data_IF_228488754201
#
_entry.id   IF_228488754201
#
_cell.length_a   1.000
_cell.length_b   1.000
_cell.length_c   1.000
_cell.angle_alpha   90.00
_cell.angle_beta   90.00
_cell.angle_gamma   90.00
#
_symmetry.space_group_name_H-M   'P 1'
#
loop_
_entity.id
_entity.type
_entity.pdbx_description
1 polymer ?
#
# COMPACT_ATOMS: atom_id res chain seq x y z
N UNK A 1 1.87 -24.59 24.22
CA UNK A 1 1.11 -24.18 23.18
C UNK A 1 2.05 -24.52 21.70
N UNK A 2 1.65 -25.31 20.88
CA UNK A 2 2.31 -25.76 19.71
C UNK A 2 1.68 -24.92 18.49
N UNK A 3 2.91 -24.27 17.85
CA UNK A 3 2.27 -23.96 16.56
C UNK A 3 2.77 -24.68 15.74
N UNK A 4 1.63 -25.63 15.26
CA UNK A 4 1.44 -25.99 14.13
C UNK A 4 1.55 -25.15 12.78
N UNK A 5 3.14 -25.03 12.58
CA UNK A 5 3.05 -24.43 11.06
C UNK A 5 2.22 -24.70 10.39
N UNK A 6 1.41 -24.37 9.36
CA UNK A 6 1.05 -24.35 7.86
C UNK A 6 1.56 -23.85 7.25
N UNK A 7 3.20 -24.26 7.08
CA UNK A 7 4.37 -23.94 6.40
C UNK A 7 4.55 -25.18 5.33
N UNK A 8 3.63 -25.90 4.42
CA UNK A 8 3.37 -26.48 3.40
C UNK A 8 4.09 -26.47 2.11
N UNK A 9 5.84 -25.91 1.59
CA UNK A 9 6.22 -26.18 0.53
C UNK A 9 5.86 -25.44 -0.50
N UNK A 10 4.99 -24.90 -0.53
CA UNK A 10 3.89 -23.59 -1.72
C UNK A 10 3.25 -22.57 -1.40
N UNK A 11 4.02 -20.93 -1.65
CA UNK A 11 3.23 -20.19 -0.72
C UNK A 11 1.90 -20.60 -1.35
N UNK A 12 1.09 -21.00 -0.33
CA UNK A 12 -0.73 -20.81 -0.88
C UNK A 12 -0.95 -19.16 -0.73
N UNK A 13 -0.55 -18.54 -1.88
CA UNK A 13 -1.00 -17.00 -1.66
C UNK A 13 -2.83 -16.67 -1.90
N UNK A 14 -2.90 -16.12 -0.29
CA UNK A 14 -4.05 -16.23 0.25
C UNK A 14 -4.79 -14.82 -0.36
N UNK A 15 -5.93 -14.97 -1.63
CA UNK A 15 -5.74 -14.12 -1.89
C UNK A 15 -6.95 -12.99 -1.37
N UNK A 16 -6.59 -11.88 -0.77
CA UNK A 16 -6.74 -10.66 -0.53
C UNK A 16 -7.25 -9.82 -1.42
N UNK A 17 -8.34 -9.44 -2.22
CA UNK A 17 -9.20 -8.80 -3.32
C UNK A 17 -8.30 -7.43 -2.63
N UNK A 18 -8.11 -6.86 -1.54
CA UNK A 18 -8.42 -5.66 -1.06
C UNK A 18 -6.31 -5.83 0.18
N UNK A 19 -6.20 -4.19 0.42
CA UNK A 19 -5.26 -4.14 0.98
C UNK A 19 -5.84 -4.09 2.84
N UNK A 20 -7.17 -3.99 2.64
CA UNK A 20 -7.61 -3.62 3.93
C UNK A 20 -7.99 -5.44 4.41
N UNK A 21 -8.28 -6.12 3.35
CA UNK A 21 -8.72 -7.55 3.68
C UNK A 21 -7.63 -8.24 3.89
N UNK A 22 -6.67 -8.05 3.37
CA UNK A 22 -5.03 -8.44 4.06
C UNK A 22 -4.37 -8.10 5.08
N UNK A 23 -4.89 -6.14 5.72
CA UNK A 23 -4.63 -6.05 7.19
C UNK A 23 -5.55 -6.65 7.76
N UNK A 24 -6.72 -6.93 8.01
CA UNK A 24 -7.59 -7.76 8.66
C UNK A 24 -7.34 -9.29 8.90
N UNK A 25 -7.10 -9.86 8.12
CA UNK A 25 -6.24 -11.15 7.56
C UNK A 25 -4.87 -11.46 8.41
N UNK A 26 -4.02 -10.06 8.14
CA UNK A 26 -3.18 -10.35 9.27
C UNK A 26 -3.21 -10.14 10.73
N UNK A 27 -4.62 -9.17 10.99
CA UNK A 27 -5.06 -8.77 12.55
C UNK A 27 -5.41 -10.48 13.13
N UNK A 28 -6.18 -11.28 12.27
CA UNK A 28 -6.58 -12.20 12.92
C UNK A 28 -5.61 -13.77 12.88
N UNK A 29 -4.71 -13.74 12.43
CA UNK A 29 -3.03 -13.74 12.77
C UNK A 29 -2.94 -15.02 11.69
N UNK A 30 -3.44 -14.68 10.37
CA UNK A 30 -3.39 -15.50 9.10
C UNK A 30 -1.81 -15.46 8.61
N UNK A 31 -0.98 -14.94 9.56
CA UNK A 31 0.25 -14.50 8.59
C UNK A 31 0.89 -12.83 8.80
N UNK A 32 1.70 -12.75 7.45
CA UNK A 32 2.50 -11.52 7.52
C UNK A 32 2.49 -10.94 6.26
N UNK A 33 2.25 -9.83 5.89
CA UNK A 33 2.08 -9.06 4.83
C UNK A 33 2.87 -7.83 4.63
N UNK A 34 3.20 -7.36 3.13
CA UNK A 34 3.68 -6.84 2.71
C UNK A 34 2.53 -5.87 1.96
N UNK A 35 2.56 -4.04 2.53
CA UNK A 35 2.16 -3.35 2.24
C UNK A 35 2.96 -1.96 1.65
N UNK A 36 2.26 -1.39 1.10
CA UNK A 36 2.54 0.00 0.18
C UNK A 36 2.38 0.98 1.20
N UNK A 37 3.44 1.95 1.51
CA UNK A 37 3.74 3.12 2.62
C UNK A 37 2.57 3.83 2.63
N UNK A 38 1.95 4.03 1.22
CA UNK A 38 0.70 4.75 0.97
C UNK A 38 -0.42 4.61 2.15
N UNK A 39 -0.30 3.05 1.92
CA UNK A 39 -1.28 2.77 2.69
C UNK A 39 -1.50 2.59 4.44
N UNK A 40 -0.37 2.56 4.78
CA UNK A 40 0.37 2.85 6.17
C UNK A 40 0.15 3.44 7.09
N UNK A 41 0.06 4.81 5.73
CA UNK A 41 -0.17 6.12 6.39
C UNK A 41 -1.80 6.65 6.46
N UNK A 42 -2.08 6.25 5.58
CA UNK A 42 -4.12 6.25 5.73
C UNK A 42 -4.47 5.74 6.59
N UNK A 43 -3.61 4.20 7.16
CA UNK A 43 -4.12 3.68 8.86
C UNK A 43 -3.64 4.29 9.77
N UNK A 44 -2.57 4.92 9.57
CA UNK A 44 -2.08 5.91 11.11
C UNK A 44 -2.48 7.00 11.26
N UNK A 45 -2.72 7.82 10.24
CA UNK A 45 -3.54 9.28 10.09
C UNK A 45 -3.95 9.89 8.98
N UNK A 46 -5.03 10.43 9.28
CA UNK A 46 -6.05 11.32 8.35
C UNK A 46 -6.66 12.35 9.03
N UNK A 47 -6.72 12.45 10.26
CA UNK A 47 -6.94 13.57 10.97
C UNK A 47 -6.68 13.97 11.94
N UNK A 48 -6.83 15.55 12.57
CA UNK A 48 -6.29 16.31 13.78
C UNK A 48 -6.85 15.45 14.98
N UNK A 49 -7.82 14.71 15.02
CA UNK A 49 -8.26 13.98 16.07
C UNK A 49 -8.27 12.36 16.08
N UNK A 50 -7.28 12.02 15.63
CA UNK A 50 -6.77 10.55 15.60
C UNK A 50 -6.89 10.08 16.37
N UNK A 51 -7.84 8.77 16.40
CA UNK A 51 -8.25 7.76 17.39
C UNK A 51 -7.25 6.52 17.11
N UNK A 52 -5.73 7.26 16.66
CA UNK A 52 -4.65 6.00 16.47
C UNK A 52 -4.41 5.34 17.77
N UNK A 53 -5.26 5.06 18.81
CA UNK A 53 -5.49 4.68 20.29
C UNK A 53 -5.93 3.24 20.14
N UNK A 54 -6.92 2.80 19.17
CA UNK A 54 -8.00 1.98 19.69
C UNK A 54 -7.99 0.67 19.47
N UNK A 55 -6.72 -0.06 18.38
CA UNK A 55 -6.79 -1.48 18.56
C UNK A 55 -5.38 -1.90 17.54
N UNK A 56 -4.15 -1.92 18.10
CA UNK A 56 -2.75 -1.80 17.20
C UNK A 56 -2.98 -3.60 17.32
N UNK A 57 -3.63 -4.10 16.48
CA UNK A 57 -3.94 -5.65 16.41
C UNK A 57 -3.07 -6.62 15.35
N UNK A 58 -2.33 -5.14 14.93
CA UNK A 58 -1.17 -5.61 13.71
C UNK A 58 0.02 -4.25 13.88
N UNK A 59 1.42 -4.90 13.96
CA UNK A 59 2.93 -3.72 14.14
C UNK A 59 3.38 -4.01 12.48
N UNK A 60 3.75 -2.63 12.12
CA UNK A 60 4.31 -2.80 10.90
C UNK A 60 5.93 -2.92 11.40
N UNK A 61 6.43 -3.44 10.39
CA UNK A 61 7.77 -3.11 10.21
C UNK A 61 8.65 -2.44 9.22
N UNK A 62 9.58 -2.27 9.24
CA UNK A 62 9.77 -1.21 7.61
C UNK A 62 11.01 -2.08 7.44
N UNK A 63 11.23 -2.24 5.79
CA UNK A 63 12.56 -2.92 5.27
C UNK A 63 13.77 -2.09 6.01
N UNK A 64 14.67 -3.05 5.67
CA UNK A 64 16.27 -2.63 5.49
C UNK A 64 16.47 -2.32 4.44
N UNK A 65 17.75 -1.86 4.07
CA UNK A 65 18.17 -1.53 2.83
C UNK A 65 18.74 -2.55 2.11
N UNK A 66 18.23 -2.78 0.63
CA UNK A 66 17.57 -1.81 0.18
C UNK A 66 15.98 -2.05 -0.17
N UNK A 67 15.50 -0.87 0.12
CA UNK A 67 14.13 -0.93 0.55
C UNK A 67 13.74 -1.02 -0.79
N UNK A 68 12.57 -2.05 -0.59
CA UNK A 68 11.90 -2.72 -2.02
C UNK A 68 10.67 -1.01 -2.73
N UNK A 69 11.24 -0.88 -3.80
CA UNK A 69 9.86 -0.07 -4.48
C UNK A 69 9.20 -0.59 -5.89
N UNK A 70 8.55 0.24 -6.23
CA UNK A 70 7.19 -0.04 -7.23
C UNK A 70 7.19 1.24 -8.23
N UNK A 71 7.10 1.17 -9.45
CA UNK A 71 6.48 2.39 -10.00
C UNK A 71 5.40 2.20 -10.27
N UNK A 72 4.65 3.36 -10.40
CA UNK A 72 3.49 3.66 -10.44
C UNK A 72 2.98 4.85 -11.53
N UNK A 73 2.19 4.36 -12.61
CA UNK A 73 2.49 5.06 -13.87
C UNK A 73 1.27 5.74 -13.96
N UNK A 74 0.66 6.93 -14.58
CA UNK A 74 -0.74 7.35 -15.04
C UNK A 74 -0.42 6.76 -16.46
N UNK A 75 -2.21 5.96 -17.24
CA UNK A 75 -1.81 5.47 -18.13
C UNK A 75 -3.50 6.05 -18.70
N UNK A 76 -3.68 5.97 -20.13
CA UNK A 76 -4.30 6.37 -20.58
C UNK A 76 -5.05 6.10 -22.03
N UNK A 77 -5.72 5.72 -22.88
CA UNK A 77 -6.10 5.72 -24.37
C UNK A 77 -5.62 6.73 -25.05
N UNK A 78 -5.26 6.30 -26.17
CA UNK A 78 -4.42 7.47 -27.19
C UNK A 78 -5.20 8.41 -27.90
N UNK A 79 -6.40 7.46 -28.29
CA UNK A 79 -7.64 7.90 -27.88
C UNK A 79 -8.87 9.05 -27.20
N UNK A 80 -8.43 9.28 -26.22
CA UNK A 80 -8.86 10.53 -25.31
C UNK A 80 -8.75 11.65 -25.99
N UNK A 81 -9.93 12.42 -26.11
CA UNK A 81 -10.21 13.79 -26.85
C UNK A 81 -9.79 14.61 -26.15
N UNK A 82 -9.47 14.89 -24.90
CA UNK A 82 -9.11 15.61 -24.24
C UNK A 82 -7.47 15.74 -23.45
N UNK A 83 -6.50 15.71 -24.10
CA UNK A 83 -5.03 15.81 -23.84
C UNK A 83 -4.93 16.83 -23.09
N UNK A 84 -5.16 18.01 -22.67
CA UNK A 84 -5.09 19.04 -21.62
C UNK A 84 -5.57 18.49 -20.34
N UNK A 85 -6.33 17.10 -20.09
CA UNK A 85 -6.68 17.05 -19.02
C UNK A 85 -5.94 16.21 -18.05
N UNK A 86 -5.01 15.16 -19.01
CA UNK A 86 -4.35 14.49 -18.52
C UNK A 86 -3.43 15.14 -18.68
N UNK A 87 -2.83 16.09 -19.06
CA UNK A 87 -1.55 16.94 -18.66
C UNK A 87 -1.94 17.57 -17.29
N UNK A 88 -3.14 18.44 -17.03
CA UNK A 88 -3.08 18.73 -15.76
C UNK A 88 -3.22 17.99 -14.51
N UNK A 89 -4.38 16.63 -15.10
CA UNK A 89 -4.35 15.63 -14.03
C UNK A 89 -2.62 15.19 -13.07
N UNK A 90 -1.98 15.32 -14.40
CA UNK A 90 -0.13 14.79 -14.61
C UNK A 90 0.25 15.72 -14.11
N UNK A 91 0.24 17.00 -13.93
CA UNK A 91 0.95 18.38 -13.45
C UNK A 91 -0.05 18.10 -12.00
N UNK A 92 -0.97 17.55 -11.18
CA UNK A 92 -1.60 17.70 -9.94
C UNK A 92 -0.81 16.32 -9.28
N UNK A 93 -1.07 15.58 -9.64
CA UNK A 93 0.04 14.36 -9.28
C UNK A 93 2.28 14.89 -9.56
N UNK A 94 2.28 15.51 -10.49
CA UNK A 94 3.79 15.62 -9.89
C UNK A 94 3.68 16.71 -8.91
N UNK A 95 2.69 17.46 -8.41
CA UNK A 95 2.66 19.35 -7.39
C UNK A 95 2.32 18.28 -6.26
N UNK A 96 1.82 17.24 -6.40
CA UNK A 96 1.18 16.71 -4.88
C UNK A 96 1.13 14.61 -4.85
N UNK A 97 2.26 14.74 -4.78
CA UNK A 97 2.87 13.55 -4.78
C UNK A 97 2.45 12.74 -3.38
N UNK A 98 1.80 11.33 -3.69
CA UNK A 98 1.58 10.49 -2.64
C UNK A 98 2.42 10.34 -1.79
N UNK A 99 1.93 10.02 0.02
CA UNK A 99 3.28 9.90 0.83
C UNK A 99 4.10 8.88 0.66
N UNK A 100 5.13 8.73 0.55
CA UNK A 100 6.13 7.34 0.05
C UNK A 100 6.08 7.69 -1.39
N UNK A 101 5.38 8.25 -2.28
CA UNK A 101 5.99 8.15 -3.24
C UNK A 101 7.05 9.51 -3.87
N UNK A 102 8.27 8.88 -4.68
CA UNK A 102 9.02 9.87 -5.44
C UNK A 102 8.89 9.82 -6.81
N UNK A 103 9.12 11.34 -7.63
CA UNK A 103 9.12 11.08 -9.25
C UNK A 103 10.33 10.84 -8.94
N UNK A 104 10.12 9.76 -10.33
CA UNK A 104 10.89 9.60 -10.75
C UNK A 104 11.65 10.29 -12.59
N UNK A 105 12.43 10.65 -12.94
CA UNK A 105 12.80 11.08 -13.85
C UNK A 105 12.96 9.99 -15.26
N UNK A 106 12.62 9.31 -16.15
CA UNK A 106 12.12 9.05 -17.44
C UNK A 106 14.13 9.77 -18.34
#
# INVERSE_FOLDING_TARGET
>A
MRMEALASGRGDINEGSSLEIIRHMVATGVGVSVLPVTFVNNVLCHSLTCPAKENQLVRFVTFGDPVPSRRVALVFCSSFPFPSMIDALADAIRTHPPVGGRLVSS
#
